data_IF_065630962569
#
_entry.id   IF_065630962569
#
_cell.length_a   1.000
_cell.length_b   1.000
_cell.length_c   1.000
_cell.angle_alpha   90.00
_cell.angle_beta   90.00
_cell.angle_gamma   90.00
#
_symmetry.space_group_name_H-M   'P 1'
#
loop_
_entity.id
_entity.type
_entity.pdbx_description
1 polymer ?
#
# COMPACT_ATOMS: atom_id res chain seq x y z
N UNK A 1 -8.01 11.18 21.33
CA UNK A 1 -7.71 10.61 19.62
C UNK A 1 -6.23 9.69 19.86
N UNK A 2 -6.52 8.49 19.86
CA UNK A 2 -5.65 7.45 20.29
C UNK A 2 -4.69 7.07 18.93
N UNK A 3 -3.46 7.73 18.80
CA UNK A 3 -2.46 7.53 18.28
C UNK A 3 -2.04 5.97 17.73
N UNK A 4 -2.77 5.16 16.73
CA UNK A 4 -2.54 3.69 16.32
C UNK A 4 -1.23 3.94 16.05
N UNK A 5 -0.37 3.12 16.92
CA UNK A 5 1.02 3.05 16.38
C UNK A 5 0.79 2.27 14.94
N UNK A 6 1.65 2.42 14.06
CA UNK A 6 1.74 1.97 12.63
C UNK A 6 2.83 1.14 12.95
N UNK A 7 2.39 -0.64 13.18
CA UNK A 7 3.83 -0.73 13.26
C UNK A 7 4.46 -1.91 12.26
N UNK A 8 5.36 -1.22 11.72
CA UNK A 8 5.97 -1.40 10.48
C UNK A 8 6.73 -2.70 10.62
N UNK A 9 6.18 -3.51 9.58
CA UNK A 9 6.86 -4.76 9.06
C UNK A 9 8.49 -4.73 8.31
N UNK A 10 9.46 -5.22 9.49
CA UNK A 10 10.71 -5.66 8.67
C UNK A 10 10.94 -6.99 8.72
N UNK A 11 10.78 -7.36 7.71
CA UNK A 11 11.44 -8.63 7.10
C UNK A 11 12.56 -8.75 6.72
N UNK A 12 13.27 -10.25 6.04
CA UNK A 12 14.73 -10.82 5.39
C UNK A 12 15.25 -10.12 4.77
N UNK A 13 14.07 -9.27 4.13
CA UNK A 13 14.65 -8.33 2.68
C UNK A 13 14.62 -6.77 2.81
N UNK A 14 14.36 -6.57 4.04
CA UNK A 14 14.50 -5.25 4.31
C UNK A 14 15.92 -4.65 4.20
N UNK A 15 16.81 -5.51 4.95
CA UNK A 15 18.20 -4.95 3.96
C UNK A 15 18.52 -5.27 2.75
N UNK A 16 18.06 -6.06 1.92
CA UNK A 16 18.24 -6.14 0.68
C UNK A 16 17.46 -4.86 -0.42
N UNK A 17 16.83 -4.07 0.59
CA UNK A 17 15.82 -3.36 -0.31
C UNK A 17 16.06 -1.67 0.27
N UNK A 18 17.48 -1.51 0.63
CA UNK A 18 17.77 -0.32 1.06
C UNK A 18 18.05 0.52 2.65
N UNK A 19 16.72 -0.96 3.44
CA UNK A 19 16.66 -0.47 4.80
C UNK A 19 15.54 0.22 4.94
N UNK A 20 15.07 0.98 4.00
CA UNK A 20 14.53 2.08 4.20
C UNK A 20 13.31 1.81 4.08
N UNK A 21 12.01 2.30 4.92
CA UNK A 21 10.59 1.79 4.80
C UNK A 21 9.63 3.27 4.83
N UNK A 22 8.87 3.28 4.01
CA UNK A 22 8.09 4.65 3.62
C UNK A 22 6.34 4.17 3.89
N UNK A 23 5.87 5.05 4.57
CA UNK A 23 4.25 5.11 4.45
C UNK A 23 3.98 5.86 3.26
N UNK A 24 2.80 5.28 2.73
CA UNK A 24 2.59 5.56 1.54
C UNK A 24 0.76 5.77 1.55
N UNK A 25 0.08 7.04 1.52
CA UNK A 25 -0.88 7.04 1.97
C UNK A 25 -1.84 6.83 0.34
N UNK A 26 -2.62 5.54 0.35
CA UNK A 26 -3.11 5.47 -1.10
C UNK A 26 -4.88 6.10 -0.82
N UNK A 27 -5.18 7.09 -1.54
CA UNK A 27 -6.06 8.06 -2.06
C UNK A 27 -6.66 6.98 -3.16
N UNK A 28 -8.58 7.21 -3.36
CA UNK A 28 -8.99 7.01 -4.57
C UNK A 28 -8.48 8.60 -5.14
N UNK A 29 -8.65 8.27 -6.78
CA UNK A 29 -8.50 9.94 -7.55
C UNK A 29 -9.54 10.73 -7.42
N UNK A 30 -10.90 9.79 -7.83
CA UNK A 30 -12.50 10.63 -7.90
C UNK A 30 -12.91 11.30 -6.49
N UNK A 31 -12.72 10.55 -5.64
CA UNK A 31 -13.24 11.17 -4.59
C UNK A 31 -12.52 11.37 -3.04
N UNK A 32 -11.55 11.25 -3.22
CA UNK A 32 -9.82 11.65 -2.46
C UNK A 32 -10.14 11.02 -1.30
N UNK A 33 -11.04 10.10 -0.84
CA UNK A 33 -10.92 8.84 -0.08
C UNK A 33 -9.77 8.27 0.25
N UNK A 34 -9.60 8.77 1.69
CA UNK A 34 -7.97 7.48 2.23
C UNK A 34 -8.96 6.06 1.62
N UNK A 35 -7.81 5.14 1.59
CA UNK A 35 -8.55 3.77 1.04
C UNK A 35 -7.34 2.84 2.20
N UNK A 36 -6.16 2.83 1.94
CA UNK A 36 -5.56 2.31 3.14
C UNK A 36 -4.06 3.37 2.72
N UNK A 37 -3.06 2.81 4.05
CA UNK A 37 -1.59 3.12 4.00
C UNK A 37 -0.82 1.90 3.23
N UNK A 38 -0.10 2.47 2.83
CA UNK A 38 0.88 1.36 2.17
C UNK A 38 2.87 1.17 2.57
N UNK A 39 2.67 0.18 3.47
CA UNK A 39 4.37 0.61 3.49
C UNK A 39 5.43 -0.07 2.42
N UNK A 40 5.90 1.35 1.63
CA UNK A 40 6.60 0.95 0.58
C UNK A 40 8.20 0.66 0.95
N UNK A 41 9.14 -0.45 1.05
CA UNK A 41 10.56 -0.65 1.19
C UNK A 41 11.05 -0.27 -0.07
N UNK A 42 11.90 0.75 -0.26
CA UNK A 42 13.28 1.23 -1.16
C UNK A 42 13.23 2.58 -1.48
N UNK A 43 13.58 2.67 -2.62
CA UNK A 43 13.59 4.12 -2.84
C UNK A 43 12.52 4.72 -3.27
N UNK A 44 12.61 6.43 -3.42
CA UNK A 44 11.28 6.91 -3.76
C UNK A 44 11.91 6.74 -5.34
N UNK A 45 10.81 6.40 -6.12
CA UNK A 45 10.87 6.56 -7.50
C UNK A 45 9.94 5.81 -8.38
N UNK A 46 9.53 6.31 -9.71
CA UNK A 46 8.73 5.89 -10.53
C UNK A 46 7.10 5.74 -9.98
N UNK A 47 6.35 4.60 -10.60
CA UNK A 47 4.91 4.49 -10.55
C UNK A 47 4.89 2.83 -9.73
N UNK A 48 3.41 3.36 -8.71
CA UNK A 48 2.99 2.16 -8.05
C UNK A 48 2.59 1.28 -8.63
N UNK A 49 2.86 -0.23 -9.20
CA UNK A 49 2.23 -0.80 -9.99
C UNK A 49 1.25 -1.54 -9.11
N UNK A 50 1.62 -2.10 -8.06
CA UNK A 50 1.23 -2.86 -7.23
C UNK A 50 1.30 -2.88 -5.84
N UNK A 51 0.59 -3.26 -4.91
CA UNK A 51 0.77 -3.30 -3.14
C UNK A 51 0.48 -4.73 -3.01
N UNK A 52 1.43 -5.41 -2.48
CA UNK A 52 1.12 -6.64 -1.49
C UNK A 52 0.53 -6.43 -0.42
N UNK A 53 -0.72 -7.53 -0.21
CA UNK A 53 -1.84 -7.53 0.54
C UNK A 53 -0.76 -7.39 2.23
N UNK A 54 -0.05 -8.65 2.63
CA UNK A 54 0.58 -8.09 4.04
C UNK A 54 2.29 -6.76 4.08
N UNK A 55 1.23 -6.14 3.40
CA UNK A 55 2.42 -4.54 3.34
C UNK A 55 1.08 -3.71 3.65
N UNK A 56 -0.17 -3.82 3.75
CA UNK A 56 -1.25 -2.90 3.77
C UNK A 56 -1.29 -2.47 5.40
N UNK A 57 -0.94 -1.16 5.60
CA UNK A 57 -1.32 -1.12 6.80
C UNK A 57 -3.21 -0.37 6.85
N UNK A 58 -3.98 -0.82 6.94
CA UNK A 58 -5.42 -0.54 7.01
C UNK A 58 -6.50 -1.05 8.20
N UNK A 59 -7.73 0.05 8.49
CA UNK A 59 -8.25 -0.09 9.50
C UNK A 59 -9.45 -1.42 8.63
N UNK A 60 -9.26 -1.83 7.52
CA UNK A 60 -10.58 -2.40 7.13
C UNK A 60 -9.86 -3.75 6.64
N UNK A 61 -10.09 -4.91 6.47
CA UNK A 61 -9.45 -6.28 5.65
C UNK A 61 -9.99 -6.05 4.29
N UNK A 62 -8.62 -6.29 3.80
CA UNK A 62 -9.28 -5.91 1.91
C UNK A 62 -9.11 -7.40 1.74
N UNK A 63 -10.46 -7.36 1.46
CA UNK A 63 -10.77 -9.11 0.33
C UNK A 63 -10.04 -9.83 -0.59
N UNK A 64 -8.94 -10.45 -0.30
CA UNK A 64 -7.97 -10.85 -1.36
C UNK A 64 -8.77 -11.59 -2.62
N UNK A 65 -9.84 -12.04 -2.79
CA UNK A 65 -10.72 -12.40 -3.76
C UNK A 65 -11.19 -11.35 -4.49
N UNK A 66 -12.06 -9.95 -4.01
CA UNK A 66 -12.25 -9.04 -4.15
C UNK A 66 -11.42 -7.89 -5.13
N UNK A 67 -12.04 -7.61 -6.40
CA UNK A 67 -11.26 -6.11 -6.46
C UNK A 67 -11.82 -4.69 -5.74
N UNK A 68 -10.82 -4.04 -5.53
CA UNK A 68 -10.88 -3.23 -4.18
C UNK A 68 -11.23 -1.82 -5.50
N UNK A 69 -12.23 -1.80 -5.13
CA UNK A 69 -13.25 -0.49 -5.62
C UNK A 69 -14.05 0.39 -4.90
N UNK A 70 -13.67 1.78 -5.09
CA UNK A 70 -14.56 2.79 -4.50
C UNK A 70 -15.46 3.05 -5.59
N UNK A 71 -15.05 4.24 -5.77
CA UNK A 71 -16.06 5.32 -7.43
C UNK A 71 -15.19 4.13 -8.81
N UNK A 72 -14.32 3.67 -8.69
CA UNK A 72 -14.23 2.84 -10.24
C UNK A 72 -13.48 1.68 -9.40
N UNK A 73 -12.57 0.77 -10.28
CA UNK A 73 -11.78 -0.21 -9.62
C UNK A 73 -10.45 0.25 -9.57
N UNK A 74 -10.01 0.51 -8.16
CA UNK A 74 -8.91 0.55 -7.80
C UNK A 74 -7.73 -0.14 -7.78
N UNK A 75 -7.52 -1.91 -8.05
CA UNK A 75 -7.08 -2.20 -7.71
C UNK A 75 -7.73 -3.88 -7.80
N UNK A 76 -7.13 -4.74 -8.50
CA UNK A 76 -7.18 -6.19 -8.62
C UNK A 76 -6.21 -7.07 -8.18
N UNK A 77 -6.96 -8.37 -7.09
CA UNK A 77 -5.73 -8.69 -6.46
C UNK A 77 -5.13 -9.88 -7.21
N UNK A 78 -4.35 -11.01 -7.38
CA UNK A 78 -3.76 -11.21 -8.02
C UNK A 78 -2.53 -11.77 -7.22
N UNK A 79 -2.32 -13.37 -7.72
CA UNK A 79 -1.10 -13.82 -6.76
C UNK A 79 0.01 -13.66 -7.87
N UNK A 80 1.53 -13.35 -6.83
CA UNK A 80 2.59 -12.74 -7.69
C UNK A 80 3.74 -13.97 -7.71
N UNK A 81 4.42 -13.94 -8.51
CA UNK A 81 5.62 -14.92 -8.30
C UNK A 81 5.87 -16.07 -7.66
N UNK A 82 6.59 -15.35 -6.22
CA UNK A 82 6.67 -15.24 -5.33
C UNK A 82 5.21 -16.19 -4.02
N UNK A 83 4.31 -16.19 -4.65
CA UNK A 83 3.34 -16.93 -3.87
C UNK A 83 2.21 -15.93 -3.02
N UNK A 84 2.92 -14.59 -2.96
CA UNK A 84 2.16 -13.58 -2.03
C UNK A 84 1.10 -12.52 -2.92
N UNK A 85 -0.46 -12.48 -2.53
CA UNK A 85 -1.03 -12.00 -2.86
C UNK A 85 -1.26 -10.53 -3.42
N UNK A 86 -1.01 -9.64 -3.96
CA UNK A 86 -1.39 -8.31 -4.52
C UNK A 86 -2.05 -7.54 -5.12
N UNK A 87 -2.27 -6.51 -5.26
CA UNK A 87 -3.46 -5.63 -5.62
C UNK A 87 -2.71 -5.24 -7.30
N UNK A 88 -3.26 -5.45 -8.42
CA UNK A 88 -2.47 -5.00 -9.42
C UNK A 88 -3.10 -3.06 -9.36
N UNK A 89 -2.46 -2.34 -9.60
CA UNK A 89 -2.93 -0.75 -9.25
C UNK A 89 -3.39 -0.16 -10.64
N UNK A 90 -4.75 0.37 -10.59
CA UNK A 90 -5.16 0.63 -12.40
C UNK A 90 -5.03 2.45 -12.40
N UNK A 91 -3.88 2.55 -13.67
CA UNK A 91 -3.00 4.12 -13.47
C UNK A 91 -4.95 5.06 -14.00
N UNK A 92 -4.55 5.97 -13.13
CA UNK A 92 -5.88 7.09 -12.87
C UNK A 92 -6.53 6.94 -11.95
N UNK A 93 -6.70 5.54 -11.40
CA UNK A 93 -7.75 5.76 -10.63
C UNK A 93 -7.44 5.67 -8.99
N UNK A 94 -6.01 5.94 -8.51
CA UNK A 94 -5.84 6.14 -7.60
C UNK A 94 -4.75 7.58 -7.30
N UNK A 95 -4.45 8.25 -6.40
CA UNK A 95 -3.34 9.00 -5.99
C UNK A 95 -2.34 8.27 -5.03
N UNK A 96 -1.41 8.58 -4.62
CA UNK A 96 -0.77 8.56 -3.67
C UNK A 96 0.19 9.67 -3.40
N UNK A 97 0.30 9.64 -2.20
CA UNK A 97 1.25 10.94 -1.22
C UNK A 97 2.21 9.87 0.23
N UNK A 98 2.95 10.61 0.26
CA UNK A 98 4.08 10.15 0.96
C UNK A 98 3.04 10.34 2.60
N UNK A 99 3.10 9.16 3.40
CA UNK A 99 2.07 9.67 4.84
C UNK A 99 3.51 10.81 5.58
N UNK A 100 2.97 11.24 6.77
CA UNK A 100 3.68 12.77 7.71
C UNK A 100 5.07 10.78 7.86
N UNK A 101 5.94 11.24 8.18
CA UNK A 101 7.56 10.20 8.53
C UNK A 101 7.14 10.23 9.86
N UNK A 102 6.83 8.86 10.03
CA UNK A 102 6.62 7.77 11.21
C UNK A 102 7.29 8.53 12.28
N UNK A 103 7.08 9.20 13.01
CA UNK A 103 8.13 10.16 14.22
C UNK A 103 9.01 8.38 14.99
N UNK A 104 10.18 8.83 14.70
CA UNK A 104 11.21 7.99 15.44
C UNK A 104 10.77 7.59 17.43
#
# INVERSE_FOLDING_TARGET
MTSKKIKIKRDKYFRARDSCTRILKIRCAKCNKILFLYQKDGRPGGWLKRCYLNRIISQKEINPSANLKCCKVIGIPYKYKDGRIALKLVRGNFKRSYGDPVLK
#
